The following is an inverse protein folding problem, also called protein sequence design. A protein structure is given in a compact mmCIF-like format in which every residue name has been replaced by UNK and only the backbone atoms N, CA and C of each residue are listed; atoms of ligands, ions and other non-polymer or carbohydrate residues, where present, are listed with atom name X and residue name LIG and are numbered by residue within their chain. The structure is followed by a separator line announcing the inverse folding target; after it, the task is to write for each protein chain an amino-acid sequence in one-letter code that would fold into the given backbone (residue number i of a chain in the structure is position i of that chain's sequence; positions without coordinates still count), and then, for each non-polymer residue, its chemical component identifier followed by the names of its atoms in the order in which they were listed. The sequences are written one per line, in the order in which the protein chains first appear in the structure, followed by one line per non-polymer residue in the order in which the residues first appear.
data_IF_972970770673
#
_entry.id   IF_972970770673
#
_cell.length_a   1.000
_cell.length_b   1.000
_cell.length_c   1.000
_cell.angle_alpha   90.00
_cell.angle_beta   90.00
_cell.angle_gamma   90.00
#
_symmetry.space_group_name_H-M   'P 1'
#
loop_
_entity.id
_entity.type
_entity.pdbx_description
1 polymer ?
#
# COMPACT_ATOMS: atom_id res chain seq x y z
N UNK A 1 4.79 24.44 -28.66
CA UNK A 1 5.18 26.59 -28.84
C UNK A 1 6.85 25.34 -28.53
N UNK A 2 7.50 25.21 -30.12
CA UNK A 2 8.77 25.38 -30.33
C UNK A 2 9.92 26.12 -29.62
N UNK A 3 10.47 26.00 -28.81
CA UNK A 3 11.77 26.17 -28.13
C UNK A 3 12.62 26.59 -28.71
N UNK A 4 12.12 27.82 -29.24
CA UNK A 4 13.41 28.69 -30.39
C UNK A 4 14.56 29.30 -29.84
N UNK A 5 15.35 28.91 -28.85
CA UNK A 5 16.35 29.57 -28.15
C UNK A 5 17.35 28.96 -27.76
N UNK A 6 17.48 27.30 -27.07
CA UNK A 6 18.36 26.47 -26.92
C UNK A 6 19.55 26.65 -27.54
N UNK A 7 20.18 26.90 -27.31
CA UNK A 7 21.82 26.48 -27.74
C UNK A 7 21.77 25.08 -28.14
N UNK A 8 22.55 24.77 -29.13
CA UNK A 8 22.95 23.20 -29.29
C UNK A 8 24.81 23.37 -29.98
N UNK A 9 24.96 21.73 -28.83
CA UNK A 9 26.08 21.48 -28.92
C UNK A 9 25.75 19.59 -30.18
N UNK A 10 26.67 19.64 -31.10
CA UNK A 10 27.26 18.49 -31.78
C UNK A 10 28.05 17.37 -30.99
N UNK A 11 27.43 16.55 -31.13
CA UNK A 11 28.03 15.35 -30.44
C UNK A 11 28.41 14.43 -31.56
N UNK A 12 29.74 13.93 -31.95
CA UNK A 12 30.06 12.63 -32.81
C UNK A 12 30.02 11.49 -31.94
N UNK A 13 29.71 10.24 -32.03
CA UNK A 13 29.87 8.79 -32.01
C UNK A 13 30.02 8.18 -33.29
N UNK A 14 30.10 6.84 -33.06
CA UNK A 14 30.06 5.74 -34.22
C UNK A 14 29.33 5.74 -35.25
N UNK A 15 27.87 6.47 -34.66
CA UNK A 15 26.53 6.54 -35.38
C UNK A 15 26.31 7.89 -35.91
N UNK A 16 27.29 8.82 -36.07
CA UNK A 16 27.53 9.99 -36.05
C UNK A 16 27.12 11.26 -35.21
N UNK A 17 26.82 12.08 -36.27
CA UNK A 17 26.66 13.14 -35.50
C UNK A 17 24.99 13.50 -35.08
N UNK A 18 25.04 13.91 -33.85
CA UNK A 18 24.05 14.20 -33.35
C UNK A 18 23.79 15.70 -32.56
N UNK A 19 22.46 16.61 -32.65
CA UNK A 19 22.38 17.91 -32.15
C UNK A 19 21.55 17.43 -30.54
N UNK A 20 22.68 17.85 -29.59
CA UNK A 20 22.36 17.87 -27.95
C UNK A 20 21.89 19.50 -27.34
N UNK A 21 20.92 19.89 -26.68
CA UNK A 21 20.86 21.09 -26.03
C UNK A 21 22.31 21.22 -25.30
N UNK A 22 23.08 22.26 -25.61
CA UNK A 22 24.10 22.84 -24.57
C UNK A 22 24.17 22.86 -23.20
N UNK A 23 23.18 22.91 -22.21
CA UNK A 23 22.49 22.82 -21.29
C UNK A 23 22.62 21.11 -20.88
N UNK A 24 22.22 20.16 -21.54
CA UNK A 24 22.35 18.83 -21.19
C UNK A 24 23.29 18.33 -20.68
N UNK A 25 23.16 17.26 -19.59
CA UNK A 25 24.28 16.54 -19.18
C UNK A 25 24.59 15.12 -19.53
N UNK A 26 23.82 14.83 -20.27
CA UNK A 26 23.68 13.41 -21.37
C UNK A 26 24.70 13.97 -22.52
N UNK A 27 24.77 12.30 -23.18
CA UNK A 27 25.72 11.98 -24.13
C UNK A 27 25.05 11.59 -25.50
N UNK A 28 25.47 11.61 -26.70
CA UNK A 28 24.65 11.07 -27.79
C UNK A 28 23.81 9.49 -27.64
N UNK A 29 24.37 8.65 -27.32
CA UNK A 29 23.16 7.68 -26.89
C UNK A 29 22.30 7.87 -26.23
N UNK A 30 22.10 8.83 -24.87
CA UNK A 30 21.03 9.69 -24.70
C UNK A 30 20.23 10.19 -25.21
N UNK A 31 20.36 10.61 -26.21
CA UNK A 31 19.79 11.52 -26.99
C UNK A 31 19.02 10.46 -27.65
N UNK A 32 19.80 9.61 -28.49
CA UNK A 32 19.65 8.73 -29.42
C UNK A 32 18.01 7.98 -29.13
N UNK A 33 18.35 7.91 -27.14
CA UNK A 33 17.04 6.71 -27.00
C UNK A 33 15.73 7.56 -26.46
N UNK A 34 16.36 8.58 -26.38
CA UNK A 34 15.29 9.88 -26.18
C UNK A 34 14.23 9.54 -27.35
N UNK A 35 14.93 10.21 -28.40
CA UNK A 35 14.16 9.87 -30.02
C UNK A 35 13.74 8.72 -30.40
N UNK A 36 14.13 7.51 -30.17
CA UNK A 36 13.45 6.39 -30.44
C UNK A 36 12.81 5.52 -29.41
N UNK A 37 13.52 5.67 -28.42
CA UNK A 37 12.16 5.47 -27.59
C UNK A 37 11.67 6.85 -26.65
N UNK A 38 10.34 6.64 -26.91
CA UNK A 38 9.99 7.58 -26.28
C UNK A 38 9.34 6.83 -24.86
N UNK A 39 9.83 6.46 -24.15
CA UNK A 39 9.84 6.02 -22.71
C UNK A 39 9.02 6.02 -21.67
N UNK A 40 10.33 7.49 -21.48
CA UNK A 40 10.67 8.61 -20.52
C UNK A 40 9.48 10.14 -20.95
N UNK A 41 9.01 10.72 -20.56
CA UNK A 41 8.17 11.90 -20.51
C UNK A 41 8.76 13.00 -19.77
N UNK A 42 8.18 14.37 -20.14
CA UNK A 42 8.68 15.57 -19.47
C UNK A 42 8.82 15.80 -18.51
N UNK A 43 7.46 14.77 -17.36
CA UNK A 43 7.80 14.93 -16.03
C UNK A 43 9.14 14.30 -15.92
N UNK A 44 9.69 13.62 -15.82
CA UNK A 44 11.01 12.75 -15.71
C UNK A 44 11.89 13.37 -15.55
N UNK A 45 11.94 14.26 -14.92
CA UNK A 45 13.40 15.05 -14.57
C UNK A 45 14.82 14.76 -13.37
N UNK A 46 15.79 14.63 -13.68
CA UNK A 46 17.19 14.82 -12.81
C UNK A 46 16.71 15.70 -11.54
N UNK A 47 17.13 15.29 -10.39
CA UNK A 47 16.53 16.56 -9.49
C UNK A 47 17.90 17.55 -9.96
N UNK A 48 17.90 18.62 -9.60
CA UNK A 48 18.89 19.72 -9.71
C UNK A 48 19.73 19.74 -9.01
N UNK A 49 21.16 19.80 -9.48
CA UNK A 49 22.34 20.04 -8.14
C UNK A 49 22.31 21.77 -8.03
N UNK A 50 22.06 22.35 -6.85
CA UNK A 50 21.92 23.54 -6.65
C UNK A 50 22.88 24.38 -7.31
N UNK A 51 22.40 25.51 -7.54
CA UNK A 51 22.13 26.93 -7.19
C UNK A 51 20.91 27.63 -7.87
N UNK A 52 20.21 26.78 -9.05
CA UNK A 52 18.82 27.60 -9.53
C UNK A 52 17.15 27.07 -8.71
N UNK A 53 16.95 27.77 -7.77
CA UNK A 53 15.45 28.27 -7.70
C UNK A 53 15.14 26.71 -7.53
N UNK A 54 14.70 26.40 -6.09
CA UNK A 54 13.13 26.10 -5.10
C UNK A 54 12.83 24.54 -4.29
N UNK A 55 13.84 23.62 -4.51
CA UNK A 55 13.05 22.74 -3.90
C UNK A 55 15.16 22.11 -3.08
N UNK A 56 14.83 22.26 -1.86
CA UNK A 56 16.14 21.70 -0.49
C UNK A 56 15.77 20.30 -0.29
N UNK A 57 16.36 19.48 -0.92
CA UNK A 57 16.57 18.19 -0.98
C UNK A 57 18.33 17.83 -1.14
N UNK A 58 19.01 18.18 0.63
CA UNK A 58 20.19 18.06 0.29
C UNK A 58 20.65 16.53 0.12
N UNK A 59 20.72 16.29 -1.07
CA UNK A 59 21.41 15.34 -1.64
C UNK A 59 22.96 15.13 -2.08
N UNK A 60 23.56 14.48 -1.25
CA UNK A 60 25.10 14.77 -1.45
C UNK A 60 25.66 13.58 -2.48
N UNK A 61 25.17 13.96 -3.84
CA UNK A 61 25.63 13.06 -4.78
C UNK A 61 27.04 12.62 -5.08
N UNK A 62 27.68 11.76 -4.73
CA UNK A 62 29.40 11.71 -5.07
C UNK A 62 29.37 10.66 -6.17
N UNK A 63 30.62 11.01 -6.56
CA UNK A 63 31.23 10.02 -7.33
C UNK A 63 31.03 8.49 -7.13
N UNK A 64 30.66 7.25 -7.92
CA UNK A 64 30.62 6.34 -7.65
C UNK A 64 32.57 5.76 -7.07
N UNK A 65 32.40 5.17 -5.88
CA UNK A 65 33.88 4.07 -6.39
C UNK A 65 34.32 3.14 -7.14
N UNK A 66 33.36 2.76 -7.42
CA UNK A 66 34.29 1.78 -8.68
C UNK A 66 33.04 2.16 -10.11
N UNK A 67 33.48 2.72 -10.93
CA UNK A 67 33.04 2.84 -12.54
C UNK A 67 32.70 1.81 -13.34
N UNK A 68 33.29 0.93 -13.60
CA UNK A 68 32.94 -0.27 -13.94
C UNK A 68 31.89 -1.06 -13.47
N UNK A 69 31.31 -1.08 -12.10
CA UNK A 69 30.30 -1.76 -11.92
C UNK A 69 29.35 -0.93 -11.53
N UNK A 70 29.54 0.56 -11.75
CA UNK A 70 28.20 1.77 -11.97
C UNK A 70 27.87 1.63 -13.46
N UNK A 71 28.44 0.72 -14.38
CA UNK A 71 28.29 1.12 -16.02
C UNK A 71 27.91 -0.18 -16.32
N UNK A 72 28.05 -1.38 -15.88
CA UNK A 72 28.19 -3.05 -16.31
C UNK A 72 26.76 -3.41 -15.19
N UNK A 73 26.50 -2.70 -14.12
CA UNK A 73 24.98 -3.32 -13.03
C UNK A 73 24.25 -2.01 -12.73
N UNK A 74 22.86 -2.11 -12.27
CA UNK A 74 22.07 -1.37 -12.14
C UNK A 74 21.58 -1.28 -10.46
N UNK A 75 22.53 -2.23 -10.19
CA UNK A 75 22.12 -3.45 -8.98
C UNK A 75 21.44 -1.98 -7.69
N UNK A 76 21.95 -1.00 -7.33
CA UNK A 76 21.30 0.27 -6.62
C UNK A 76 19.76 0.41 -7.17
N UNK A 77 19.62 0.60 -8.29
CA UNK A 77 18.43 0.61 -8.65
C UNK A 77 17.41 -0.35 -8.50
N UNK A 78 17.83 -1.88 -8.87
CA UNK A 78 17.28 -2.79 -8.18
C UNK A 78 16.86 -3.00 -6.80
N UNK A 79 17.80 -2.66 -5.90
CA UNK A 79 17.28 -2.38 -4.99
C UNK A 79 16.60 -1.67 -3.91
N UNK A 80 16.77 -0.62 -4.57
CA UNK A 80 15.04 0.55 -4.29
C UNK A 80 14.15 -0.13 -5.02
N UNK A 81 13.95 -0.90 -6.21
CA UNK A 81 12.46 -0.98 -6.79
C UNK A 81 12.51 -1.99 -5.82
N UNK A 82 13.13 -3.14 -5.02
CA UNK A 82 12.95 -3.87 -3.78
C UNK A 82 12.25 -3.13 -2.97
N UNK A 83 12.67 -2.13 -2.88
CA UNK A 83 12.24 -1.53 -1.49
C UNK A 83 10.60 -1.01 -1.86
N UNK A 84 10.46 -0.39 -3.20
CA UNK A 84 8.87 -0.33 -3.88
C UNK A 84 7.71 -1.59 -3.96
N UNK A 85 8.85 -2.74 -4.06
CA UNK A 85 7.48 -3.70 -4.42
C UNK A 85 7.43 -4.53 -3.03
N UNK A 86 8.13 -4.75 -1.67
CA UNK A 86 7.60 -3.98 -0.31
C UNK A 86 6.98 -3.35 0.06
N UNK A 87 6.81 -2.02 -0.38
CA UNK A 87 5.87 -1.21 -0.10
C UNK A 87 4.56 -1.40 -0.62
N UNK A 88 4.37 -2.24 -1.81
CA UNK A 88 3.53 -2.34 -2.52
C UNK A 88 2.17 -3.35 -2.07
N UNK A 89 3.53 -4.49 -1.37
CA UNK A 89 2.59 -5.65 -0.59
C UNK A 89 1.97 -4.88 0.32
N UNK A 90 2.40 -3.86 1.13
CA UNK A 90 2.10 -3.68 2.47
C UNK A 90 0.75 -3.23 2.01
N UNK A 91 0.40 -2.09 0.76
CA UNK A 91 -0.85 -1.14 0.52
C UNK A 91 -1.78 -1.68 -0.46
N UNK A 92 -1.15 -2.88 -0.63
CA UNK A 92 -2.29 -4.17 -1.22
C UNK A 92 -2.99 -5.06 0.01
N UNK A 93 -2.72 -5.33 1.56
CA UNK A 93 -3.33 -5.96 1.77
C UNK A 93 -3.78 -4.50 2.71
N UNK A 94 -3.31 -3.08 2.80
CA UNK A 94 -4.27 -2.46 3.53
C UNK A 94 -5.46 -1.90 2.28
N UNK A 95 -5.36 -1.98 1.28
CA UNK A 95 -6.39 -1.85 0.13
C UNK A 95 -7.71 -2.87 0.09
N UNK A 96 -7.08 -3.97 0.42
CA UNK A 96 -8.31 -5.04 0.08
C UNK A 96 -9.00 -5.01 2.05
N UNK A 97 -8.36 -5.34 3.03
CA UNK A 97 -8.78 -4.76 4.07
C UNK A 97 -9.94 -3.58 3.89
N UNK A 98 -9.53 -2.70 3.98
CA UNK A 98 -10.18 -1.58 3.91
C UNK A 98 -11.92 -1.76 3.22
N UNK A 99 -11.28 -2.27 2.16
CA UNK A 99 -12.49 -2.44 0.79
C UNK A 99 -13.52 -3.68 1.73
N UNK A 100 -12.94 -4.79 2.48
CA UNK A 100 -13.47 -5.91 3.09
C UNK A 100 -14.35 -5.55 4.21
N UNK A 101 -13.65 -5.08 5.32
CA UNK A 101 -14.24 -4.43 6.60
C UNK A 101 -14.95 -3.58 6.17
N UNK A 102 -15.46 -2.62 4.81
CA UNK A 102 -16.38 -1.85 4.57
C UNK A 102 -17.33 -2.53 3.57
N UNK A 103 -17.20 -3.64 3.69
CA UNK A 103 -17.94 -4.26 2.23
C UNK A 103 -19.08 -4.17 3.21
N UNK A 104 -20.53 -4.13 2.46
CA UNK A 104 -21.87 -3.61 2.66
C UNK A 104 -23.10 -3.18 1.78
N UNK A 105 -24.17 -2.43 2.58
CA UNK A 105 -24.51 -2.30 3.59
C UNK A 105 -25.00 -3.14 4.88
N UNK A 106 -25.67 -4.20 3.81
CA UNK A 106 -26.23 -5.18 4.79
C UNK A 106 -26.01 -6.85 4.69
N UNK A 107 -24.99 -6.77 3.23
CA UNK A 107 -24.71 -8.49 3.09
C UNK A 107 -22.91 -8.70 2.70
N UNK A 108 -22.47 -7.59 3.87
CA UNK A 108 -21.02 -8.19 3.69
C UNK A 108 -20.78 -7.63 5.30
N UNK A 109 -19.21 -6.88 5.76
CA UNK A 109 -18.60 -7.02 7.32
C UNK A 109 -19.36 -5.78 7.92
N UNK A 110 -19.04 -4.31 7.14
CA UNK A 110 -19.59 -3.11 7.53
C UNK A 110 -18.89 -2.79 9.00
N UNK A 111 -17.73 -3.17 9.29
CA UNK A 111 -17.03 -2.40 10.42
C UNK A 111 -16.97 -1.16 10.13
N UNK A 112 -16.69 -0.68 8.21
CA UNK A 112 -16.09 0.71 8.29
C UNK A 112 -17.17 1.22 7.41
N UNK A 113 -16.83 2.55 7.58
CA UNK A 113 -17.78 3.34 6.99
C UNK A 113 -17.13 4.60 5.81
N UNK A 114 -16.86 4.31 4.91
CA UNK A 114 -15.64 4.83 3.77
C UNK A 114 -16.61 6.60 3.69
N UNK A 115 -15.78 7.51 3.08
CA UNK A 115 -16.61 8.45 2.78
C UNK A 115 -16.89 8.45 1.19
N UNK A 116 -18.43 8.54 0.96
CA UNK A 116 -18.84 9.40 -0.49
C UNK A 116 -18.32 10.16 -1.43
N UNK A 117 -17.40 10.01 -1.73
CA UNK A 117 -16.59 10.67 -2.51
C UNK A 117 -17.31 11.34 -3.96
N UNK A 118 -17.79 10.06 -4.87
CA UNK A 118 -18.43 10.09 -6.14
C UNK A 118 -20.30 9.95 -5.65
N UNK A 119 -20.67 10.89 -6.94
CA UNK A 119 -22.36 10.89 -6.91
C UNK A 119 -22.48 9.32 -6.57
N UNK A 120 -23.42 9.42 -5.60
CA UNK A 120 -24.28 7.90 -5.76
C UNK A 120 -25.29 7.73 -5.99
N UNK A 121 -26.09 7.17 -6.13
CA UNK A 121 -27.70 6.91 -6.79
C UNK A 121 -29.12 7.11 -5.36
N UNK A 122 -29.96 8.16 -6.04
CA UNK A 122 -30.60 8.56 -4.57
C UNK A 122 -31.48 7.04 -4.20
N UNK A 123 -31.61 6.12 -4.93
CA UNK A 123 -32.34 4.48 -4.77
C UNK A 123 -31.92 3.75 -3.67
N UNK A 124 -30.16 4.02 -3.70
CA UNK A 124 -29.33 3.19 -2.94
C UNK A 124 -28.73 3.81 -1.99
N UNK A 125 -29.36 3.71 -0.96
CA UNK A 125 -28.93 4.94 0.56
C UNK A 125 -27.55 3.53 0.45
N UNK A 126 -26.66 3.89 1.58
CA UNK A 126 -25.23 3.53 2.08
C UNK A 126 -24.57 2.88 1.38
N UNK A 127 -24.89 2.27 -0.17
CA UNK A 127 -23.78 1.81 -1.05
C UNK A 127 -22.88 2.95 -1.50
N UNK A 128 -21.64 2.44 -0.87
CA UNK A 128 -20.23 3.06 -1.25
C UNK A 128 -19.56 2.48 -1.73
N UNK A 129 -18.76 2.70 -2.79
CA UNK A 129 -17.77 1.74 -3.94
C UNK A 129 -16.25 2.44 -2.94
N UNK A 130 -15.49 1.37 -2.39
CA UNK A 130 -14.38 1.61 -2.16
C UNK A 130 -13.21 1.95 -3.25
N UNK A 131 -13.91 2.98 -3.95
CA UNK A 131 -12.79 3.58 -5.25
C UNK A 131 -11.32 3.69 -5.10
N UNK A 132 -10.82 4.00 -3.95
CA UNK A 132 -9.79 4.95 -3.31
C UNK A 132 -9.19 3.40 -3.04
N UNK A 133 -9.57 2.06 -2.56
CA UNK A 133 -8.87 1.16 -2.32
C UNK A 133 -8.98 0.05 -3.64
N UNK A 134 -9.94 0.62 -4.44
CA UNK A 134 -9.30 -0.51 -5.55
C UNK A 134 -8.48 0.25 -6.56
N UNK A 135 -8.48 2.14 -6.85
CA UNK A 135 -7.10 2.08 -6.78
C UNK A 135 -5.38 2.09 -6.67
N UNK A 136 -5.71 1.87 -5.12
CA UNK A 136 -4.04 1.72 -4.59
C UNK A 136 -4.23 -0.07 -4.72
N UNK A 137 -5.29 -1.04 -4.91
CA UNK A 137 -4.67 -1.99 -4.74
C UNK A 137 -4.10 -2.06 -6.89
N UNK A 138 -4.59 -1.46 -7.61
CA UNK A 138 -4.29 -1.18 -9.13
C UNK A 138 -2.90 -1.38 -9.18
N UNK A 139 -2.86 -0.09 -8.21
CA UNK A 139 -1.22 0.66 -8.38
C UNK A 139 -0.24 -0.37 -7.68
N UNK A 140 -0.36 -1.52 -6.07
CA UNK A 140 0.04 -1.93 -6.09
C UNK A 140 0.78 -3.13 -6.78
N UNK A 141 -0.47 -3.28 -7.44
CA UNK A 141 0.40 -4.77 -8.46
C UNK A 141 1.14 -4.15 -9.55
N UNK A 142 0.78 -3.21 -10.42
CA UNK A 142 1.13 -2.54 -11.18
C UNK A 142 2.83 -2.08 -10.87
N UNK A 143 3.25 -1.81 -9.44
CA UNK A 143 4.47 -1.62 -8.69
C UNK A 143 5.13 -3.43 -8.89
N UNK A 144 4.61 -4.17 -8.55
CA UNK A 144 5.13 -5.75 -8.76
C UNK A 144 5.56 -6.08 -9.62
N UNK A 145 5.05 -5.48 -10.93
CA UNK A 145 4.96 -6.18 -12.02
C UNK A 145 6.21 -5.26 -12.68
N UNK A 146 6.36 -3.92 -12.35
CA UNK A 146 7.62 -2.74 -12.82
C UNK A 146 8.72 -3.70 -11.99
N UNK A 147 8.58 -3.90 -11.09
CA UNK A 147 9.57 -4.55 -10.03
C UNK A 147 9.88 -6.12 -10.95
N UNK A 148 9.33 -6.75 -11.31
CA UNK A 148 9.72 -7.86 -12.09
C UNK A 148 10.31 -7.88 -13.13
N UNK A 149 9.93 -6.92 -13.93
CA UNK A 149 10.41 -5.99 -15.31
C UNK A 149 11.92 -5.40 -14.95
N UNK A 150 12.19 -4.82 -13.65
CA UNK A 150 13.56 -4.17 -13.40
C UNK A 150 14.58 -5.38 -12.98
N UNK A 151 14.01 -6.31 -12.34
CA UNK A 151 15.01 -7.49 -12.06
C UNK A 151 15.72 -8.27 -13.24
N UNK A 152 14.11 -8.38 -14.16
CA UNK A 152 15.08 -8.63 -15.70
C UNK A 152 16.17 -7.99 -15.99
N UNK A 153 15.77 -6.89 -16.51
CA UNK A 153 16.48 -5.78 -17.07
C UNK A 153 17.92 -5.63 -16.36
N UNK A 154 18.02 -5.68 -15.03
CA UNK A 154 19.26 -5.85 -13.99
C UNK A 154 20.54 -6.87 -14.48
N UNK A 155 19.37 -7.87 -14.45
CA UNK A 155 20.33 -9.32 -14.59
C UNK A 155 21.08 -9.25 -15.79
N UNK A 156 20.38 -8.81 -16.80
CA UNK A 156 20.86 -9.01 -17.87
C UNK A 156 22.47 -7.96 -18.63
N UNK A 157 22.89 -7.04 -17.65
CA UNK A 157 23.99 -6.72 -18.17
C UNK A 157 25.07 -7.60 -19.04
N UNK A 158 25.82 -7.37 -19.95
CA UNK A 158 26.72 -7.59 -20.79
C UNK A 158 27.75 -7.16 -20.21
N UNK A 159 28.96 -8.05 -20.03
CA UNK A 159 30.16 -7.37 -19.76
C UNK A 159 30.70 -5.77 -19.04
N UNK A 160 30.80 -4.76 -19.58
CA UNK A 160 30.95 -3.27 -19.28
C UNK A 160 29.79 -2.63 -19.24
N UNK A 161 28.85 -2.86 -20.14
CA UNK A 161 27.64 -2.01 -20.04
C UNK A 161 26.22 -2.53 -19.63
N UNK A 162 25.10 -2.58 -19.00
CA UNK A 162 24.27 -3.01 -18.72
C UNK A 162 23.13 -1.81 -19.96
N UNK A 163 22.88 -2.45 -21.27
CA UNK A 163 22.11 -1.38 -22.13
C UNK A 163 20.70 -1.49 -21.52
N UNK A 164 20.07 -2.36 -20.88
CA UNK A 164 18.79 -1.63 -20.40
C UNK A 164 18.27 -0.81 -19.15
N UNK A 165 19.61 0.37 -19.25
CA UNK A 165 18.78 1.13 -18.56
C UNK A 165 17.57 2.11 -18.66
N UNK A 166 17.07 2.79 -19.86
CA UNK A 166 15.79 3.05 -20.28
C UNK A 166 14.79 2.53 -19.39
N UNK A 167 14.18 1.12 -19.69
CA UNK A 167 13.59 0.04 -19.16
C UNK A 167 13.49 0.00 -17.46
N UNK A 168 14.71 -0.04 -16.69
CA UNK A 168 15.16 0.20 -15.56
C UNK A 168 14.46 1.44 -15.00
N UNK A 169 14.93 2.77 -15.31
CA UNK A 169 14.67 3.86 -14.79
C UNK A 169 13.13 4.39 -14.90
N UNK A 170 12.77 4.11 -16.58
CA UNK A 170 10.87 4.18 -16.38
C UNK A 170 9.89 3.63 -15.77
N UNK A 171 10.29 2.13 -15.37
CA UNK A 171 9.54 1.65 -14.09
C UNK A 171 10.01 1.91 -12.73
N UNK A 172 11.21 2.79 -12.84
CA UNK A 172 11.39 2.90 -11.28
C UNK A 172 11.20 4.43 -10.92
N UNK A 173 10.65 5.48 -11.90
CA UNK A 173 9.88 6.76 -12.11
C UNK A 173 8.50 6.48 -11.98
N UNK A 174 8.12 5.27 -12.75
CA UNK A 174 6.57 5.33 -12.49
C UNK A 174 5.97 4.45 -11.34
N UNK A 175 6.70 3.42 -10.56
CA UNK A 175 6.60 2.98 -9.45
C UNK A 175 6.58 4.41 -8.09
N UNK A 176 7.30 5.14 -8.40
CA UNK A 176 7.74 6.09 -7.60
C UNK A 176 6.35 7.63 -7.47
N UNK A 177 6.13 7.91 -8.87
CA UNK A 177 5.27 8.50 -8.75
C UNK A 177 3.63 7.68 -8.34
N UNK A 178 3.35 6.25 -9.10
CA UNK A 178 2.17 5.91 -8.78
C UNK A 178 1.88 5.62 -7.14
N UNK A 179 3.20 5.26 -6.25
CA UNK A 179 2.87 5.28 -5.12
C UNK A 179 2.76 6.46 -4.39
N UNK A 180 3.95 7.88 -4.50
CA UNK A 180 3.39 8.91 -4.14
C UNK A 180 1.77 9.30 -3.96
N UNK A 181 1.08 9.35 -5.44
CA UNK A 181 -0.12 9.31 -6.00
C UNK A 181 -0.97 8.99 -5.27
N UNK A 182 -1.01 7.40 -5.25
CA UNK A 182 -1.98 6.70 -4.62
C UNK A 182 -2.11 7.16 -3.02
N UNK A 183 -1.17 6.90 -2.41
CA UNK A 183 -0.97 7.15 -1.45
C UNK A 183 -1.55 7.99 -0.76
N UNK A 184 -1.25 10.00 -1.47
CA UNK A 184 -1.67 10.90 -0.99
C UNK A 184 -3.26 10.52 -1.11
N UNK A 185 -3.61 10.25 -1.97
CA UNK A 185 -5.50 9.99 -2.58
C UNK A 185 -6.17 9.18 -1.84
N UNK A 186 -5.22 8.23 -1.04
CA UNK A 186 -5.90 7.11 -0.38
C UNK A 186 -5.93 7.70 1.06
N UNK A 187 -5.05 8.48 1.61
CA UNK A 187 -5.42 9.16 2.70
C UNK A 187 -5.85 10.75 2.68
N UNK A 188 -6.14 11.12 1.55
CA UNK A 188 -6.69 12.57 1.73
C UNK A 188 -8.70 12.02 1.23
N UNK A 189 -8.78 10.95 0.84
CA UNK A 189 -9.88 10.82 0.55
C UNK A 189 -10.66 9.46 0.80
N UNK A 190 -9.64 8.43 1.91
CA UNK A 190 -10.48 7.65 2.50
C UNK A 190 -10.34 7.91 3.96
N UNK A 191 -8.76 7.95 4.07
CA UNK A 191 -8.67 7.74 5.59
C UNK A 191 -9.05 8.83 6.53
N UNK A 192 -9.14 10.09 6.04
CA UNK A 192 -9.23 11.09 6.59
C UNK A 192 -10.86 10.82 7.32
N UNK A 193 -11.63 10.76 5.90
CA UNK A 193 -13.08 10.62 6.18
C UNK A 193 -13.29 9.31 7.01
N UNK A 194 -12.93 8.57 7.10
CA UNK A 194 -12.89 7.12 7.54
C UNK A 194 -13.74 7.65 9.33
N UNK A 195 -15.01 6.63 9.14
CA UNK A 195 -15.86 5.98 10.35
C UNK A 195 -15.71 4.77 10.99
N UNK A 196 -15.90 4.81 11.85
CA UNK A 196 -15.88 3.45 12.39
C UNK A 196 -17.16 2.95 12.86
N UNK A 197 -18.12 1.80 12.58
CA UNK A 197 -19.40 1.62 12.87
C UNK A 197 -19.35 0.65 14.05
N UNK A 198 -19.23 1.72 14.95
CA UNK A 198 -19.19 0.97 16.23
C UNK A 198 -20.51 0.29 16.61
N UNK A 199 -22.18 0.36 16.19
CA UNK A 199 -23.18 -0.49 16.33
C UNK A 199 -23.11 -1.84 16.23
N UNK A 200 -22.69 -2.13 14.52
CA UNK A 200 -21.82 -3.57 13.79
C UNK A 200 -20.51 -4.05 14.71
N UNK A 201 -20.18 -3.58 15.06
CA UNK A 201 -18.77 -3.92 15.80
C UNK A 201 -19.07 -4.25 17.24
N UNK A 202 -20.03 -3.73 17.87
CA UNK A 202 -20.39 -4.20 19.17
C UNK A 202 -21.14 -5.42 18.91
N UNK A 203 -21.96 -5.32 18.03
CA UNK A 203 -22.72 -6.51 17.51
C UNK A 203 -22.11 -7.93 16.89
N UNK A 204 -21.06 -7.32 16.58
CA UNK A 204 -20.08 -8.82 16.10
C UNK A 204 -19.76 -9.37 17.44
N UNK A 205 -19.28 -8.54 18.33
CA UNK A 205 -18.44 -8.77 19.67
C UNK A 205 -19.59 -9.60 20.41
N UNK A 206 -21.03 -9.28 20.69
CA UNK A 206 -21.78 -9.81 21.37
C UNK A 206 -22.44 -11.01 20.82
N UNK A 207 -22.03 -10.97 19.44
CA UNK A 207 -22.33 -12.47 19.12
C UNK A 207 -21.42 -13.47 18.92
N UNK A 208 -20.17 -13.37 19.08
CA UNK A 208 -19.03 -14.04 18.58
C UNK A 208 -19.02 -14.81 20.11
N UNK A 209 -18.69 -16.17 19.33
CA UNK A 209 -18.12 -17.39 20.20
C UNK A 209 -17.13 -17.71 21.19
N UNK A 210 -16.14 -16.47 19.94
CA UNK A 210 -14.49 -16.40 20.53
C UNK A 210 -14.80 -15.91 22.12
N UNK A 211 -15.08 -15.43 22.27
CA UNK A 211 -15.34 -14.98 23.83
C UNK A 211 -15.42 -15.77 24.96
N UNK A 212 -15.69 -16.65 24.82
CA UNK A 212 -15.98 -18.15 25.75
C UNK A 212 -14.67 -18.85 26.42
N UNK A 213 -13.93 -18.19 25.79
CA UNK A 213 -12.33 -18.54 26.80
C UNK A 213 -12.19 -17.46 27.92
N UNK A 214 -12.86 -17.07 27.94
CA UNK A 214 -13.17 -16.04 29.53
C UNK A 214 -13.33 -16.72 30.82
N UNK A 215 -14.36 -18.13 30.00
CA UNK A 215 -14.77 -18.48 31.09
C UNK A 215 -13.88 -19.51 31.79
N UNK A 216 -13.18 -20.28 30.85
CA UNK A 216 -12.35 -21.34 31.33
C UNK A 216 -11.91 -21.51 32.47
N UNK A 217 -11.31 -20.74 33.43
CA UNK A 217 -10.67 -20.38 34.14
C UNK A 217 -11.90 -20.79 35.71
N UNK A 218 -12.91 -20.08 35.18
CA UNK A 218 -14.55 -20.32 36.35
C UNK A 218 -15.40 -21.45 36.05
N UNK A 219 -15.12 -21.91 34.63
CA UNK A 219 -16.48 -22.96 34.63
C UNK A 219 -15.37 -24.42 34.15
N UNK A 220 -14.40 -24.41 33.61
CA UNK A 220 -13.63 -25.29 33.46
C UNK A 220 -13.76 -25.26 32.03
N UNK A 221 -12.62 -25.93 31.26
CA UNK A 221 -13.31 -26.15 29.70
C UNK A 221 -13.58 -26.96 28.98
N UNK A 222 -14.04 -27.66 29.87
CA UNK A 222 -15.49 -28.55 29.54
C UNK A 222 -16.34 -28.53 29.21
N UNK A 223 -17.13 -27.52 29.93
CA UNK A 223 -17.92 -26.91 30.27
C UNK A 223 -18.23 -25.32 29.29
N UNK A 224 -16.86 -24.80 29.08
CA UNK A 224 -17.00 -23.79 28.52
C UNK A 224 -16.85 -23.80 27.19
N UNK A 225 -16.29 -25.48 26.41
CA UNK A 225 -17.03 -25.61 25.57
C UNK A 225 -17.91 -26.01 24.47
N UNK A 226 -18.60 -26.94 25.63
CA UNK A 226 -20.26 -27.69 25.90
C UNK A 226 -21.08 -25.83 25.29
N UNK A 227 -20.65 -25.37 26.50
CA UNK A 227 -21.68 -23.87 26.25
C UNK A 227 -21.33 -23.05 24.42
N UNK A 228 -20.29 -22.95 24.41
CA UNK A 228 -19.75 -22.75 22.86
C UNK A 228 -20.57 -23.77 22.02
N UNK A 229 -20.55 -24.85 21.94
CA UNK A 229 -21.08 -25.95 20.93
C UNK A 229 -22.94 -25.56 21.17
N UNK A 230 -23.32 -25.56 22.08
CA UNK A 230 -24.89 -25.44 22.31
C UNK A 230 -25.33 -23.61 21.63
N UNK A 231 -24.85 -22.84 21.87
CA UNK A 231 -24.47 -21.60 21.39
C UNK A 231 -25.02 -21.37 19.76
N UNK A 232 -24.18 -22.36 19.27
CA UNK A 232 -23.43 -22.48 17.62
C UNK A 232 -24.77 -23.48 17.01
N UNK A 233 -24.86 -24.01 17.70
CA UNK A 233 -26.29 -25.17 17.33
C UNK A 233 -27.48 -24.65 17.85
N UNK A 234 -28.35 -23.78 18.66
CA UNK A 234 -29.22 -23.24 18.31
C UNK A 234 -29.37 -21.49 18.21
N UNK A 235 -28.04 -20.73 17.72
CA UNK A 235 -28.09 -19.35 16.70
C UNK A 235 -28.17 -18.47 18.06
N UNK A 236 -27.90 -18.92 19.14
CA UNK A 236 -27.71 -18.10 20.49
C UNK A 236 -25.88 -17.11 20.81
N UNK A 237 -26.55 -16.15 21.53
CA UNK A 237 -25.09 -15.63 22.20
C UNK A 237 -24.41 -16.91 23.20
N UNK A 238 -23.62 -16.55 23.52
CA UNK A 238 -22.91 -16.84 24.58
C UNK A 238 -23.39 -17.00 26.05
N UNK A 239 -23.77 -15.74 26.24
CA UNK A 239 -24.60 -15.20 27.26
C UNK A 239 -25.81 -15.75 27.47
N UNK A 240 -26.41 -15.72 26.58
CA UNK A 240 -27.99 -16.22 26.45
C UNK A 240 -28.28 -17.92 26.70
N UNK A 241 -27.06 -18.68 25.58
CA UNK A 241 -26.79 -20.03 26.17
C UNK A 241 -26.37 -19.99 27.56
N UNK A 242 -25.61 -19.53 28.02
CA UNK A 242 -25.07 -19.78 29.75
C UNK A 242 -26.16 -19.63 30.62
N UNK A 243 -27.21 -18.72 30.32
CA UNK A 243 -28.38 -18.38 31.12
C UNK A 243 -29.56 -19.41 30.84
N UNK A 244 -29.34 -20.62 29.37
CA UNK A 244 -30.90 -21.40 29.31
C UNK A 244 -30.09 -22.87 29.86
N UNK A 245 -28.62 -22.61 29.59
CA UNK A 245 -27.99 -23.95 30.04
C UNK A 245 -27.92 -23.91 31.95
N UNK A 246 -28.20 -22.47 32.48
CA UNK A 246 -28.14 -22.57 33.71
C UNK A 246 -26.74 -22.84 34.71
N UNK A 247 -25.99 -22.39 33.44
CA UNK A 247 -24.41 -22.05 34.26
C UNK A 247 -23.92 -21.06 34.87
N UNK A 248 -24.39 -19.80 34.27
CA UNK A 248 -24.65 -18.75 35.16
C UNK A 248 -25.58 -18.01 34.75
N UNK A 249 -25.69 -16.74 35.91
CA UNK A 249 -26.61 -15.56 35.64
C UNK A 249 -26.19 -14.62 34.33
N UNK A 250 -26.96 -13.77 34.18
CA UNK A 250 -26.26 -13.10 33.15
C UNK A 250 -25.31 -11.50 33.65
N UNK A 251 -25.71 -11.50 35.23
CA UNK A 251 -24.84 -10.39 35.59
C UNK A 251 -23.40 -10.72 35.70
N UNK A 252 -23.53 -12.01 36.16
CA UNK A 252 -21.95 -12.78 36.05
C UNK A 252 -21.41 -13.24 35.17
N UNK A 253 -21.86 -13.73 34.01
CA UNK A 253 -21.34 -13.58 32.60
C UNK A 253 -20.74 -12.20 32.10
N UNK A 254 -21.65 -10.86 32.70
CA UNK A 254 -21.21 -10.00 32.23
C UNK A 254 -20.19 -9.23 32.84
N UNK A 255 -19.95 -9.60 34.27
CA UNK A 255 -18.48 -9.54 34.98
C UNK A 255 -17.27 -10.18 34.37
N UNK A 256 -17.82 -11.31 33.95
CA UNK A 256 -16.62 -12.79 33.93
C UNK A 256 -16.28 -12.61 31.74
N UNK A 257 -16.89 -12.04 31.38
CA UNK A 257 -16.68 -11.82 29.79
C UNK A 257 -16.52 -10.29 29.72
N UNK A 258 -15.48 -9.75 29.91
CA UNK A 258 -14.71 -8.32 29.38
C UNK A 258 -14.06 -7.89 27.97
N UNK A 259 -14.71 -8.06 26.99
CA UNK A 259 -13.94 -8.07 25.24
C UNK A 259 -12.23 -7.17 25.95
N UNK A 260 -12.89 -6.11 26.65
CA UNK A 260 -11.88 -4.97 26.66
C UNK A 260 -10.56 -5.50 27.82
N UNK A 261 -10.90 -6.29 28.84
CA UNK A 261 -9.63 -7.04 29.19
C UNK A 261 -9.37 -7.80 28.46
N UNK A 262 -9.90 -8.40 27.89
CA UNK A 262 -9.37 -9.96 26.33
C UNK A 262 -7.93 -9.24 25.66
N UNK A 263 -8.13 -7.43 25.56
CA UNK A 263 -7.67 -7.07 24.13
C UNK A 263 -6.12 -7.06 24.59
N UNK A 264 -5.65 -7.03 25.95
CA UNK A 264 -4.72 -6.99 26.73
C UNK A 264 -3.84 -7.92 27.33
N UNK A 265 -2.27 -7.66 27.55
CA UNK A 265 -1.98 -8.89 28.48
C UNK A 265 -2.44 -8.64 30.11
N UNK A 266 -2.62 -9.68 30.79
CA UNK A 266 -3.12 -9.86 32.22
C UNK A 266 -2.02 -8.92 33.13
N UNK A 267 -2.72 -8.09 33.74
CA UNK A 267 -2.27 -7.37 35.41
C UNK A 267 -1.66 -6.01 34.72
N UNK A 268 -2.00 -5.59 33.48
CA UNK A 268 -1.62 -4.32 32.71
C UNK A 268 -2.76 -3.61 33.28
N UNK A 269 -2.46 -2.54 34.79
CA UNK A 269 -3.49 -2.26 35.16
C UNK A 269 -3.34 -0.38 34.67
N UNK A 270 -2.63 -0.02 34.12
CA UNK A 270 -2.69 1.19 33.26
C UNK A 270 -4.14 1.44 32.26
N UNK A 271 -4.63 0.23 32.34
CA UNK A 271 -5.80 0.50 31.65
C UNK A 271 -7.33 0.32 31.94
N UNK A 272 -7.20 -0.05 32.98
CA UNK A 272 -8.20 0.19 33.89
C UNK A 272 -8.99 1.26 34.28
#
# INVERSE_FOLDING_TARGET
MYDCGRQLRVVEDSFGKIELPADCHYGAQTERSKRNFPICVDTDRMPFRGNQTGSLIDLNFVPAKNKFAALSGHDGLLQLSGAFNATATVLFKLANDFALLSSGPNCGLGELLLPPNEPGSSIMPGKVNPTQCEALSMVAVQVMGNHFTVTLAASHGQLQLNVYKPIIIANMLHSCRLISDAVRCFADNCVSGLQVNSAQIGRYVGQSLMLVTALSPHIGYDRAASLAKHAQEHGLTLRDAAVQLQMMNPEEFDRLVQPRVMAFPFGDSSIL
#
